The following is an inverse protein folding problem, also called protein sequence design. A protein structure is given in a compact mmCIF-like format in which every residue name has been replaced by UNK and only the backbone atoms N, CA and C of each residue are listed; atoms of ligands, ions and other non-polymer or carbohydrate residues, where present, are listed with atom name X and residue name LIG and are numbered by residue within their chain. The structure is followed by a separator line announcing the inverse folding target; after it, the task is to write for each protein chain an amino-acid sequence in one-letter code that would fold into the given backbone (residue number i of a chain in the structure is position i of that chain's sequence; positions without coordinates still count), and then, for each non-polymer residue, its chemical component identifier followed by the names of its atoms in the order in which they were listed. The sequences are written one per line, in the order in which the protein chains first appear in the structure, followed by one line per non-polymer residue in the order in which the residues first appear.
data_IF_850975278468
#
_entry.id   IF_850975278468
#
_cell.length_a   1.000
_cell.length_b   1.000
_cell.length_c   1.000
_cell.angle_alpha   90.00
_cell.angle_beta   90.00
_cell.angle_gamma   90.00
#
_symmetry.space_group_name_H-M   'P 1'
#
loop_
_entity.id
_entity.type
_entity.pdbx_description
1 polymer ?
#
# COMPACT_ATOMS: atom_id res chain seq x y z
N UNK A 1 -34.42 -22.69 -52.93
CA UNK A 1 -32.55 -22.91 -53.20
C UNK A 1 -32.37 -21.74 -53.46
N UNK A 2 -31.49 -20.41 -52.92
CA UNK A 2 -29.97 -21.11 -52.05
C UNK A 2 -30.13 -20.00 -51.15
N UNK A 3 -29.72 -19.90 -49.77
CA UNK A 3 -29.69 -19.16 -48.66
C UNK A 3 -28.06 -18.26 -49.21
N UNK A 4 -28.29 -16.80 -48.80
CA UNK A 4 -26.63 -16.61 -48.76
C UNK A 4 -26.76 -15.26 -47.96
N UNK A 5 -26.31 -15.79 -46.17
CA UNK A 5 -26.96 -14.62 -45.55
C UNK A 5 -25.37 -13.81 -45.47
N UNK A 6 -25.41 -12.64 -46.20
CA UNK A 6 -24.56 -11.77 -45.77
C UNK A 6 -24.07 -11.57 -43.95
N UNK A 7 -23.51 -12.04 -43.01
CA UNK A 7 -22.85 -12.00 -42.18
C UNK A 7 -21.98 -10.56 -42.15
N UNK A 8 -22.73 -9.20 -41.90
CA UNK A 8 -22.02 -8.25 -41.44
C UNK A 8 -21.45 -8.66 -40.27
N UNK A 9 -20.14 -8.47 -39.85
CA UNK A 9 -19.68 -8.98 -38.82
C UNK A 9 -19.35 -7.76 -37.79
N UNK A 10 -20.69 -8.18 -36.27
CA UNK A 10 -20.67 -7.64 -35.87
C UNK A 10 -19.06 -6.80 -34.86
N UNK A 11 -18.99 -5.95 -35.21
CA UNK A 11 -17.42 -5.17 -34.63
C UNK A 11 -17.93 -5.08 -32.97
N UNK A 12 -17.76 -6.02 -32.29
CA UNK A 12 -17.45 -5.92 -31.22
C UNK A 12 -16.64 -4.95 -30.69
N UNK A 13 -16.86 -3.64 -30.54
CA UNK A 13 -16.26 -2.59 -29.96
C UNK A 13 -16.29 -3.13 -28.65
N UNK A 14 -14.97 -4.48 -27.95
CA UNK A 14 -15.03 -4.27 -26.54
C UNK A 14 -14.37 -3.11 -26.24
N UNK A 15 -14.91 -2.28 -26.02
CA UNK A 15 -14.42 -1.39 -24.78
C UNK A 15 -13.99 -2.09 -23.58
N UNK A 16 -13.15 -2.35 -23.78
CA UNK A 16 -12.18 -2.61 -22.44
C UNK A 16 -12.16 -1.61 -21.60
N UNK A 17 -13.50 -1.06 -20.68
CA UNK A 17 -13.48 -0.29 -19.14
C UNK A 17 -12.43 -0.45 -18.83
N UNK A 18 -11.96 0.02 -19.06
CA UNK A 18 -10.43 0.23 -17.96
C UNK A 18 -11.00 0.37 -17.16
N UNK A 19 -11.36 0.33 -15.87
CA UNK A 19 -12.13 0.16 -14.75
C UNK A 19 -10.99 0.54 -14.02
N UNK A 20 -10.60 1.85 -13.64
CA UNK A 20 -9.66 1.80 -12.80
C UNK A 20 -9.94 1.57 -11.59
N UNK A 21 -9.08 0.36 -11.17
CA UNK A 21 -8.87 -0.26 -9.80
C UNK A 21 -9.53 0.31 -8.71
N UNK A 22 -10.42 0.29 -7.88
CA UNK A 22 -10.73 1.10 -6.49
C UNK A 22 -9.56 1.13 -6.11
N UNK A 23 -9.34 2.48 -5.63
CA UNK A 23 -7.72 2.83 -4.65
C UNK A 23 -7.90 1.45 -3.31
N UNK A 24 -9.28 1.58 -2.64
CA UNK A 24 -9.39 0.18 -1.76
C UNK A 24 -9.47 -1.25 -2.15
N UNK A 25 -9.71 -1.31 -3.32
CA UNK A 25 -9.11 -2.55 -4.07
C UNK A 25 -7.85 -2.93 -3.97
N UNK A 26 -7.47 -2.21 -4.67
CA UNK A 26 -6.01 -2.33 -4.53
C UNK A 26 -5.05 -2.34 -3.52
N UNK A 27 -5.37 -1.64 -2.64
CA UNK A 27 -5.12 -2.02 -1.17
C UNK A 27 -5.59 -3.39 -0.54
N UNK A 28 -7.13 -3.89 -0.58
CA UNK A 28 -7.52 -5.03 -0.61
C UNK A 28 -6.38 -6.01 -0.92
N UNK A 29 -6.45 -6.25 -2.54
CA UNK A 29 -5.17 -7.08 -2.87
C UNK A 29 -3.94 -7.25 -2.68
N UNK A 30 -3.43 -5.96 -1.78
CA UNK A 30 -2.03 -6.01 -1.37
C UNK A 30 -2.17 -6.71 -0.29
N UNK A 31 -3.38 -6.60 0.81
CA UNK A 31 -3.30 -7.75 1.77
C UNK A 31 -3.83 -9.11 1.97
N UNK A 32 -4.41 -9.13 0.76
CA UNK A 32 -4.14 -10.74 0.19
C UNK A 32 -2.59 -11.17 0.11
N UNK A 33 -2.53 -10.29 -0.67
CA UNK A 33 -1.06 -11.09 -1.35
C UNK A 33 0.07 -11.02 0.00
N UNK A 34 0.26 -9.72 1.12
CA UNK A 34 0.60 -10.06 2.45
C UNK A 34 0.18 -11.49 2.81
N UNK A 35 -1.02 -12.01 2.96
CA UNK A 35 -1.34 -13.01 4.35
C UNK A 35 -1.05 -14.17 3.30
N UNK A 36 -0.81 -14.10 1.82
CA UNK A 36 -0.56 -14.82 0.91
C UNK A 36 1.13 -15.60 0.63
N UNK A 37 1.63 -14.45 1.80
CA UNK A 37 3.09 -13.96 1.41
C UNK A 37 3.80 -14.17 0.39
N UNK A 38 2.84 -13.15 -0.89
CA UNK A 38 3.42 -12.45 -2.07
C UNK A 38 3.83 -11.35 -1.62
N UNK A 39 4.90 -11.20 -0.83
CA UNK A 39 5.25 -10.11 -0.76
C UNK A 39 5.98 -8.95 -1.60
N UNK A 40 6.84 -9.26 -2.52
CA UNK A 40 6.90 -9.23 -4.07
C UNK A 40 5.85 -8.26 -4.71
N UNK A 41 4.62 -9.15 -4.98
CA UNK A 41 3.52 -8.76 -5.65
C UNK A 41 2.53 -7.77 -4.98
N UNK A 42 2.55 -7.44 -3.58
CA UNK A 42 2.07 -6.87 -2.68
C UNK A 42 2.73 -5.34 -3.22
N UNK A 43 4.27 -5.46 -2.69
CA UNK A 43 5.12 -4.20 -2.75
C UNK A 43 4.65 -3.73 -4.14
N UNK A 44 4.97 -4.40 -4.75
CA UNK A 44 4.28 -3.57 -6.17
C UNK A 44 3.65 -2.95 -6.43
N UNK A 45 2.23 -3.17 -5.85
CA UNK A 45 0.86 -3.13 -5.86
C UNK A 45 0.99 -1.48 -5.31
N UNK A 46 1.33 -1.65 -4.20
CA UNK A 46 1.67 -0.42 -3.13
C UNK A 46 2.31 0.67 -3.59
N UNK A 47 3.56 0.01 -3.90
CA UNK A 47 4.17 1.31 -4.97
C UNK A 47 3.91 2.18 -6.12
N UNK A 48 3.17 1.39 -6.93
CA UNK A 48 2.42 1.59 -7.87
C UNK A 48 1.39 2.60 -7.29
N UNK A 49 0.80 2.05 -6.74
CA UNK A 49 -0.58 3.40 -5.70
C UNK A 49 -0.20 4.24 -5.23
N UNK A 50 1.28 5.01 -5.12
CA UNK A 50 1.58 5.99 -4.46
C UNK A 50 2.53 6.67 -5.13
N UNK A 51 2.99 5.78 -6.47
CA UNK A 51 3.48 6.47 -7.40
C UNK A 51 3.19 7.01 -8.73
N UNK A 52 2.14 6.58 -9.09
CA UNK A 52 0.98 6.34 -9.98
C UNK A 52 0.34 7.98 -10.01
N UNK A 53 0.75 9.35 -9.05
CA UNK A 53 0.16 10.18 -8.66
C UNK A 53 -1.26 10.37 -8.63
N UNK A 54 -1.99 9.30 -8.29
CA UNK A 54 -3.11 8.87 -7.88
C UNK A 54 -3.24 10.21 -6.39
N UNK A 55 -4.16 10.58 -6.96
CA UNK A 55 -5.14 11.86 -5.67
C UNK A 55 -5.11 10.61 -4.47
N UNK A 56 -4.39 10.37 -3.16
CA UNK A 56 -5.26 9.14 -2.03
C UNK A 56 -5.44 10.31 -1.07
N UNK A 57 -6.73 10.02 -0.35
CA UNK A 57 -6.83 10.47 0.66
C UNK A 57 -6.07 10.19 2.01
N UNK A 58 -6.04 11.11 2.35
CA UNK A 58 -4.85 10.32 3.95
C UNK A 58 -4.93 9.41 4.44
N UNK A 59 -6.73 8.87 4.38
CA UNK A 59 -6.55 7.37 4.95
C UNK A 59 -6.08 6.56 3.93
N UNK A 60 -6.27 6.63 2.74
CA UNK A 60 -5.69 6.02 1.81
C UNK A 60 -3.87 5.64 1.69
N UNK A 61 -3.08 6.77 1.86
CA UNK A 61 -2.03 7.11 2.33
C UNK A 61 -1.26 6.54 3.19
N UNK A 62 -2.14 6.88 4.63
CA UNK A 62 -1.78 6.00 5.69
C UNK A 62 -1.42 4.47 5.30
N UNK A 63 -2.44 3.94 4.98
CA UNK A 63 -2.89 2.58 4.56
C UNK A 63 -1.68 2.11 3.87
N UNK A 64 -1.51 2.29 3.00
CA UNK A 64 -0.61 2.13 1.78
C UNK A 64 0.64 2.02 2.59
N UNK A 65 1.42 3.26 3.03
CA UNK A 65 2.71 3.67 3.44
C UNK A 65 2.51 2.74 4.85
N UNK A 66 1.53 2.86 5.70
CA UNK A 66 1.50 0.91 6.77
C UNK A 66 1.93 -0.08 6.61
N UNK A 67 1.19 -0.42 5.44
CA UNK A 67 1.86 -1.86 4.52
C UNK A 67 3.30 -2.04 4.06
N UNK A 68 3.66 -0.95 3.76
CA UNK A 68 5.09 -0.72 2.86
C UNK A 68 5.75 -0.93 4.32
N UNK A 69 5.46 -0.12 5.30
CA UNK A 69 6.53 -0.31 6.62
C UNK A 69 6.68 -2.02 6.61
N UNK A 70 5.67 -2.34 7.30
CA UNK A 70 5.47 -3.97 7.17
C UNK A 70 5.90 -4.54 6.24
N UNK A 71 5.95 -4.51 5.73
CA UNK A 71 6.82 -5.18 4.25
C UNK A 71 8.07 -5.21 4.16
N UNK A 72 8.75 -3.69 4.22
CA UNK A 72 10.10 -3.60 4.08
C UNK A 72 10.42 -3.98 5.60
N UNK A 73 10.14 -4.18 6.40
CA UNK A 73 10.35 -4.77 7.87
C UNK A 73 10.72 -6.52 7.85
N UNK A 74 9.15 -7.26 7.05
CA UNK A 74 9.65 -8.55 6.91
C UNK A 74 10.69 -8.92 6.16
N UNK A 75 11.09 -8.17 5.05
CA UNK A 75 12.13 -8.61 3.76
C UNK A 75 12.96 -7.96 4.26
N UNK A 76 13.92 -7.39 5.77
CA UNK A 76 15.03 -6.64 5.87
C UNK A 76 15.27 -5.62 5.21
N UNK A 77 14.20 -4.75 4.47
CA UNK A 77 14.81 -3.66 3.85
C UNK A 77 15.13 -2.77 4.79
N UNK A 78 15.64 -2.40 6.04
CA UNK A 78 15.62 -1.33 7.15
C UNK A 78 15.54 -0.17 6.67
N UNK A 79 16.52 0.34 5.34
CA UNK A 79 16.50 1.55 4.67
C UNK A 79 15.19 2.09 4.47
N UNK A 80 14.18 1.39 3.63
CA UNK A 80 12.92 1.63 3.51
C UNK A 80 12.28 1.12 4.58
N UNK A 81 11.82 0.88 5.53
CA UNK A 81 11.64 0.57 6.76
C UNK A 81 11.94 1.77 7.72
N UNK A 82 13.06 2.64 7.66
CA UNK A 82 13.13 3.45 7.94
C UNK A 82 12.37 5.19 7.49
N UNK A 83 12.33 4.89 6.35
CA UNK A 83 11.36 6.48 5.31
C UNK A 83 10.32 5.96 5.66
N UNK A 84 9.45 4.66 5.53
CA UNK A 84 8.42 5.05 5.30
C UNK A 84 7.53 4.95 6.92
N UNK A 85 8.87 4.68 8.04
CA UNK A 85 8.28 4.84 9.24
C UNK A 85 7.79 6.44 9.55
N UNK A 86 9.14 7.02 9.23
CA UNK A 86 9.16 8.60 9.57
C UNK A 86 8.17 9.25 8.57
N UNK A 87 8.11 9.23 7.33
CA UNK A 87 7.27 9.71 6.62
C UNK A 87 5.57 8.82 7.20
N UNK A 88 5.10 8.23 7.62
CA UNK A 88 3.95 7.98 8.79
C UNK A 88 4.29 8.74 9.97
N UNK A 89 5.05 8.83 10.59
CA UNK A 89 5.14 9.84 11.71
C UNK A 89 4.77 11.10 11.50
N UNK A 90 5.21 11.37 10.03
CA UNK A 90 4.95 13.14 9.88
C UNK A 90 3.29 13.08 9.21
N UNK A 91 3.19 12.60 8.65
CA UNK A 91 1.38 12.38 7.99
C UNK A 91 0.97 12.14 9.18
N UNK A 92 0.75 11.30 10.10
CA UNK A 92 -0.19 11.31 11.61
C UNK A 92 0.18 12.60 12.42
N UNK A 93 1.32 13.21 12.41
CA UNK A 93 1.52 14.06 13.10
C UNK A 93 0.82 15.72 12.37
N UNK A 94 0.62 15.65 11.34
CA UNK A 94 -0.15 16.89 10.34
C UNK A 94 -1.63 16.69 10.76
N UNK A 95 -2.16 15.38 11.10
CA UNK A 95 -3.38 15.10 11.02
C UNK A 95 -3.90 14.53 12.32
N UNK A 96 -4.97 15.21 12.85
CA UNK A 96 -4.94 15.16 14.67
C UNK A 96 -6.37 14.04 14.73
N UNK A 97 -6.97 13.52 13.80
CA UNK A 97 -7.23 12.32 13.69
C UNK A 97 -6.23 10.96 13.71
N UNK A 98 -5.38 10.91 13.28
CA UNK A 98 -4.99 9.69 13.37
C UNK A 98 -3.52 9.87 14.73
N UNK A 99 -3.87 10.68 15.86
CA UNK A 99 -3.08 10.69 17.26
C UNK A 99 -2.71 9.62 17.59
N UNK A 100 -4.05 9.00 17.30
CA UNK A 100 -4.01 7.05 18.78
C UNK A 100 -3.07 6.45 17.65
N UNK A 101 -3.35 6.17 16.30
CA UNK A 101 -2.36 5.81 15.71
C UNK A 101 -0.90 5.99 15.57
N UNK A 102 -0.67 7.19 15.32
CA UNK A 102 0.45 7.80 15.97
C UNK A 102 0.99 7.02 17.13
N UNK A 103 0.46 7.35 18.06
CA UNK A 103 1.06 7.06 19.31
C UNK A 103 1.54 5.23 19.68
N UNK A 104 0.80 4.67 18.55
CA UNK A 104 0.71 3.30 18.94
C UNK A 104 1.74 2.45 17.77
N UNK A 105 2.51 3.60 16.95
CA UNK A 105 2.83 2.77 15.52
C UNK A 105 4.80 3.71 16.70
N UNK A 106 4.68 4.69 17.37
CA UNK A 106 5.82 4.90 18.27
C UNK A 106 5.86 3.94 18.86
N UNK A 107 4.97 3.53 19.93
CA UNK A 107 5.17 1.95 21.13
C UNK A 107 5.51 1.30 20.17
N UNK A 108 5.51 0.64 19.27
CA UNK A 108 5.47 -0.50 18.59
C UNK A 108 7.35 -0.32 18.12
N UNK A 109 7.41 0.40 17.52
CA UNK A 109 8.68 0.65 17.25
C UNK A 109 9.59 0.91 18.08
N UNK A 110 9.76 1.54 19.44
CA UNK A 110 10.38 2.02 20.66
C UNK A 110 10.28 0.63 21.50
N UNK A 111 9.38 0.12 21.56
CA UNK A 111 9.19 -0.76 22.55
C UNK A 111 8.54 -1.97 22.23
N UNK A 112 8.27 -2.66 20.71
CA UNK A 112 7.79 -3.67 20.89
C UNK A 112 9.18 -4.91 20.67
N UNK A 113 8.64 -6.29 21.15
CA UNK A 113 9.87 -7.05 21.09
C UNK A 113 10.28 -7.44 19.53
N UNK A 114 8.83 -7.57 18.95
CA UNK A 114 9.02 -7.72 17.30
C UNK A 114 10.14 -6.81 16.46
N UNK A 115 10.18 -5.39 16.78
CA UNK A 115 10.85 -4.28 16.40
C UNK A 115 12.11 -4.05 16.53
N UNK A 116 12.29 -4.70 17.90
CA UNK A 116 13.65 -4.81 18.87
C UNK A 116 14.94 -4.33 18.10
N UNK A 117 14.99 -5.07 16.47
CA UNK A 117 16.43 -4.92 15.70
C UNK A 117 16.65 -3.90 14.69
N UNK A 118 15.44 -3.21 14.49
CA UNK A 118 14.96 -1.58 14.15
C UNK A 118 15.15 -0.89 14.59
N UNK A 119 15.22 -0.67 16.51
CA UNK A 119 14.92 0.51 17.42
C UNK A 119 15.83 1.38 17.36
N UNK A 120 17.46 1.04 17.21
CA UNK A 120 18.70 2.27 16.70
C UNK A 120 18.29 3.03 15.55
N UNK A 121 17.56 2.70 14.90
CA UNK A 121 17.12 3.23 13.61
C UNK A 121 16.12 4.69 13.86
N UNK A 122 15.26 4.79 15.33
CA UNK A 122 14.35 5.13 15.26
C UNK A 122 15.07 6.14 16.67
N UNK A 123 16.11 6.51 17.38
CA UNK A 123 16.31 7.09 18.60
C UNK A 123 16.33 7.90 18.64
N UNK A 124 16.17 8.82 17.58
CA UNK A 124 15.52 10.61 18.01
C UNK A 124 14.02 10.45 17.87
N UNK A 125 13.37 9.47 18.11
CA UNK A 125 11.76 9.30 18.13
C UNK A 125 11.57 8.63 19.05
N UNK A 126 12.54 7.56 19.89
CA UNK A 126 12.17 6.61 21.00
C UNK A 126 13.21 7.22 22.30
N UNK A 127 12.42 8.23 22.61
CA UNK A 127 12.95 8.98 23.83
C UNK A 127 12.19 8.83 25.10
#
# INVERSE_FOLDING_TARGET
MLIRYLLFSVALFSSALCCSEDINSIIALANDDIRAKKFAAAETKLINLIEQKTVLTVSQEVNAKYRLLELTFITNDYSRTEHYARDLLYIMHKNPAYEKLRKRLVYRLCSSEDWMETRALFSDICL
#
